data_IF_987322190067
#
_entry.id   IF_987322190067
#
_cell.length_a   1.000
_cell.length_b   1.000
_cell.length_c   1.000
_cell.angle_alpha   90.00
_cell.angle_beta   90.00
_cell.angle_gamma   90.00
#
_symmetry.space_group_name_H-M   'P 1'
#
loop_
_entity.id
_entity.type
_entity.pdbx_description
1 polymer ?
#
# COMPACT_ATOMS: atom_id res chain seq x y z
N UNK A 1 -12.29 -8.29 18.01
CA UNK A 1 -11.65 -7.79 17.80
C UNK A 1 -10.81 -6.73 16.81
N UNK A 2 -10.16 -5.57 17.33
CA UNK A 2 -9.64 -4.73 16.54
C UNK A 2 -8.82 -5.25 15.69
N UNK A 3 -8.90 -5.06 14.09
CA UNK A 3 -7.14 -5.29 13.71
C UNK A 3 -6.58 -4.09 13.79
N UNK A 4 -5.00 -4.37 13.59
CA UNK A 4 -4.06 -3.20 13.66
C UNK A 4 -3.28 -3.41 11.88
N UNK A 5 -3.09 -2.45 11.75
CA UNK A 5 -2.66 -1.89 10.41
C UNK A 5 -0.69 -2.18 10.41
N UNK A 6 -0.24 -2.67 9.94
CA UNK A 6 0.86 -2.81 10.00
C UNK A 6 1.79 -2.54 9.44
N UNK A 7 2.58 -1.77 8.62
CA UNK A 7 3.26 -0.85 7.79
C UNK A 7 4.95 -1.87 7.66
N UNK A 8 4.85 -2.85 6.55
CA UNK A 8 6.18 -3.07 6.63
C UNK A 8 7.54 -2.18 6.25
N UNK A 9 8.45 -2.41 6.65
CA UNK A 9 9.46 -1.70 5.78
C UNK A 9 9.53 -1.26 4.12
N UNK A 10 9.68 -2.38 3.89
CA UNK A 10 9.26 -1.89 2.26
C UNK A 10 8.54 -1.45 2.33
N UNK A 11 7.04 -0.93 2.81
CA UNK A 11 5.89 -0.47 2.34
C UNK A 11 6.37 0.96 3.07
N UNK A 12 6.61 1.27 3.86
CA UNK A 12 7.09 2.39 4.45
C UNK A 12 8.37 3.22 3.95
N UNK A 13 9.55 2.30 3.42
CA UNK A 13 9.97 2.82 2.02
C UNK A 13 9.88 3.30 0.59
N UNK A 14 8.77 2.45 0.51
CA UNK A 14 8.13 2.58 -0.64
C UNK A 14 7.32 4.54 -0.48
N UNK A 15 6.57 4.31 0.28
CA UNK A 15 6.17 6.20 0.49
C UNK A 15 7.24 7.25 0.71
N UNK A 16 7.98 6.73 1.40
CA UNK A 16 8.97 7.80 1.78
C UNK A 16 9.30 8.34 -0.10
N UNK A 17 10.00 7.06 -0.80
CA UNK A 17 10.34 7.31 -2.10
C UNK A 17 9.61 8.18 -2.70
N UNK A 18 7.92 7.38 -2.70
CA UNK A 18 6.73 8.05 -3.73
C UNK A 18 6.71 10.13 -3.13
N UNK A 19 6.87 10.39 -1.88
CA UNK A 19 6.90 11.37 -1.58
C UNK A 19 7.90 12.62 -1.77
N UNK A 20 9.41 11.95 -1.83
CA UNK A 20 10.42 12.61 -1.79
C UNK A 20 10.40 12.93 -3.19
N UNK A 21 10.36 11.60 -4.18
CA UNK A 21 10.50 11.76 -5.63
C UNK A 21 9.01 13.16 -6.61
N UNK A 22 7.78 12.97 -5.86
CA UNK A 22 6.84 14.14 -6.03
C UNK A 22 7.55 15.14 -5.44
N UNK A 23 8.11 15.09 -4.19
CA UNK A 23 8.39 16.28 -3.27
C UNK A 23 8.81 17.86 -4.20
N UNK A 24 10.05 16.62 -5.08
CA UNK A 24 10.85 17.54 -6.20
C UNK A 24 10.51 18.48 -6.65
N UNK A 25 9.14 18.37 -7.47
CA UNK A 25 8.11 19.30 -8.61
C UNK A 25 7.00 19.89 -7.44
N UNK A 26 6.72 19.43 -6.69
CA UNK A 26 5.64 20.10 -5.56
C UNK A 26 5.44 19.76 -4.45
N UNK A 27 5.55 20.00 -3.49
CA UNK A 27 5.79 19.85 -2.21
C UNK A 27 4.73 19.56 -1.58
N UNK A 28 3.21 20.42 -2.10
CA UNK A 28 2.16 20.27 -1.87
C UNK A 28 1.30 19.07 -1.89
N UNK A 29 1.25 18.75 -3.49
CA UNK A 29 1.26 17.45 -3.39
C UNK A 29 1.84 16.24 -2.85
N UNK A 30 3.39 15.99 -2.47
CA UNK A 30 3.55 15.44 -2.16
C UNK A 30 3.14 14.91 -0.85
N UNK A 31 2.53 15.79 0.11
CA UNK A 31 2.26 15.79 1.28
C UNK A 31 0.83 15.16 1.48
N UNK A 32 -0.27 15.57 0.17
CA UNK A 32 -1.25 15.17 -0.15
C UNK A 32 -1.18 13.80 -0.63
N UNK A 33 -0.20 13.22 -1.08
CA UNK A 33 -0.39 11.55 -2.12
C UNK A 33 0.04 10.51 -0.90
N UNK A 34 0.78 11.75 0.31
CA UNK A 34 1.59 10.79 1.68
C UNK A 34 0.61 10.28 2.32
N UNK A 35 -0.16 11.49 2.65
CA UNK A 35 -1.13 11.27 3.43
C UNK A 35 -2.40 10.30 2.83
N UNK A 36 -2.69 11.17 1.79
CA UNK A 36 -4.17 9.94 0.90
C UNK A 36 -3.89 8.67 0.66
N UNK A 37 -2.59 8.40 1.16
CA UNK A 37 -2.25 6.45 1.22
C UNK A 37 -2.42 6.08 2.31
N UNK A 38 -1.93 7.01 3.13
CA UNK A 38 -2.07 6.15 4.94
C UNK A 38 -4.01 6.25 4.98
N UNK A 39 -4.63 7.51 4.60
CA UNK A 39 -5.72 7.85 5.14
C UNK A 39 -6.64 6.36 4.15
N UNK A 40 -5.89 6.27 3.22
CA UNK A 40 -7.28 5.18 2.54
C UNK A 40 -6.99 3.60 2.80
N UNK A 41 -5.70 3.67 3.55
CA UNK A 41 -5.81 2.21 4.14
C UNK A 41 -6.61 1.72 5.43
N UNK A 42 -6.63 2.93 5.80
CA UNK A 42 -7.50 3.26 6.95
C UNK A 42 -8.91 2.59 6.88
N UNK A 43 -9.32 2.70 6.11
CA UNK A 43 -10.62 1.65 5.49
C UNK A 43 -10.80 0.71 6.10
N UNK A 44 -9.82 -0.56 5.90
CA UNK A 44 -9.35 -1.47 5.68
C UNK A 44 -9.68 -1.80 7.24
N UNK A 45 -9.51 -1.45 8.44
CA UNK A 45 -10.36 -1.77 9.67
C UNK A 45 -11.35 -1.78 9.90
N UNK A 46 -12.52 -1.27 9.06
CA UNK A 46 -14.13 -1.40 8.94
C UNK A 46 -13.95 -2.33 7.97
N UNK A 47 -12.87 -2.64 6.82
CA UNK A 47 -13.47 -4.04 5.63
C UNK A 47 -12.14 -4.66 5.41
N UNK A 48 -11.66 -5.08 5.65
CA UNK A 48 -10.62 -5.93 5.45
C UNK A 48 -10.26 -6.25 4.36
N UNK A 49 -11.81 -6.79 3.56
CA UNK A 49 -11.75 -7.59 1.96
C UNK A 49 -12.03 -5.96 1.24
N UNK A 50 -11.70 -5.05 1.88
CA UNK A 50 -12.14 -3.85 0.32
C UNK A 50 -11.03 -4.28 -0.83
N UNK A 51 -9.91 -4.58 -1.00
CA UNK A 51 -9.32 -4.74 -2.05
C UNK A 51 -9.33 -5.95 -2.01
N UNK A 52 -9.12 -6.66 -3.63
CA UNK A 52 -9.33 -7.46 -4.83
C UNK A 52 -8.26 -7.60 -4.76
N UNK A 53 -8.32 -9.30 -4.56
CA UNK A 53 -7.18 -10.63 -4.51
C UNK A 53 -6.53 -10.57 -5.63
N UNK A 54 -5.29 -10.68 -6.01
CA UNK A 54 -4.48 -10.77 -6.70
C UNK A 54 -3.76 -11.92 -7.06
N UNK A 55 -4.47 -12.11 -8.09
CA UNK A 55 -4.08 -14.02 -8.60
C UNK A 55 -2.52 -14.36 -8.63
N UNK A 56 -1.77 -13.67 -8.95
CA UNK A 56 -0.29 -14.48 -8.63
C UNK A 56 0.49 -13.61 -7.75
N UNK A 57 -0.52 -13.77 -6.80
CA UNK A 57 0.15 -13.75 -4.92
C UNK A 57 -0.96 -14.35 -4.06
N UNK A 58 -2.12 -15.18 -4.78
CA UNK A 58 -2.89 -15.99 -4.09
C UNK A 58 -3.00 -16.74 -3.05
N UNK A 59 -1.46 -17.67 -3.64
CA UNK A 59 -0.78 -18.03 -1.99
C UNK A 59 -0.59 -17.74 -0.57
N UNK A 60 -0.43 -16.21 -0.96
CA UNK A 60 -0.22 -15.48 0.26
C UNK A 60 -1.55 -14.91 0.36
N UNK A 61 -2.35 -14.76 -0.04
CA UNK A 61 -3.47 -13.74 0.09
C UNK A 61 -3.79 -12.57 0.22
N UNK A 62 -2.61 -11.96 -0.82
CA UNK A 62 -2.65 -10.72 -0.93
C UNK A 62 -3.55 -10.20 -1.48
N UNK A 63 -4.11 -8.72 -1.06
CA UNK A 63 -5.33 -7.91 -2.24
C UNK A 63 -4.47 -6.73 -2.35
N UNK A 64 -5.03 -6.41 -3.79
CA UNK A 64 -4.49 -4.65 -3.72
C UNK A 64 -5.44 -3.54 -3.34
N UNK A 65 -5.69 -3.04 -2.65
CA UNK A 65 -6.51 -1.27 -2.92
C UNK A 65 -5.90 -0.64 -3.69
N UNK A 66 -6.98 -0.06 -4.46
CA UNK A 66 -6.38 0.77 -5.49
C UNK A 66 -6.19 2.57 -4.51
N UNK A 67 -5.41 2.75 -5.10
CA UNK A 67 -5.63 4.55 -5.24
C UNK A 67 -4.82 5.41 -6.19
N UNK A 68 -4.97 6.44 -6.59
CA UNK A 68 -4.84 6.92 -8.10
C UNK A 68 -3.58 6.87 -8.19
N UNK A 69 -3.30 6.12 -9.51
CA UNK A 69 -1.60 6.00 -9.67
C UNK A 69 -0.84 4.82 -9.20
N UNK A 70 -1.46 4.52 -8.02
CA UNK A 70 -0.71 3.61 -7.19
C UNK A 70 -1.73 2.20 -6.84
N UNK A 71 -0.68 1.16 -6.23
CA UNK A 71 -1.38 -0.18 -5.66
C UNK A 71 -1.05 -0.29 -4.04
N UNK A 72 -1.86 -0.61 -3.10
CA UNK A 72 -1.88 -0.74 -1.96
C UNK A 72 -1.88 -1.95 -1.88
N UNK A 73 -0.40 -2.76 -1.69
CA UNK A 73 -0.80 -4.32 -1.74
C UNK A 73 -0.60 -4.55 -0.66
N UNK A 74 -1.81 -5.66 0.31
CA UNK A 74 -1.25 -6.09 1.57
C UNK A 74 -2.30 -7.38 1.82
N UNK A 75 -1.98 -7.74 3.01
CA UNK A 75 -2.65 -9.05 3.44
C UNK A 75 -3.03 -9.05 4.79
N UNK A 76 -3.98 -10.39 4.82
CA UNK A 76 -4.41 -10.57 6.54
C UNK A 76 -3.48 -11.29 7.12
N UNK A 77 -2.66 -11.18 8.34
CA UNK A 77 -2.24 -12.20 8.98
C UNK A 77 -2.76 -12.01 10.15
N UNK A 78 -3.29 -12.84 11.19
CA UNK A 78 -4.22 -12.94 12.24
C UNK A 78 -4.50 -11.82 12.39
N UNK A 79 -4.45 -10.57 13.49
CA UNK A 79 -5.01 -9.45 14.22
C UNK A 79 -4.27 -8.45 13.13
N UNK A 80 -3.58 -8.95 12.29
CA UNK A 80 -3.25 -7.73 11.49
C UNK A 80 -3.49 -7.50 9.97
N UNK A 81 -3.36 -6.57 9.59
CA UNK A 81 -3.59 -6.25 8.19
C UNK A 81 -1.84 -5.71 8.03
N UNK A 82 -1.11 -6.38 7.20
CA UNK A 82 -0.18 -6.05 7.08
C UNK A 82 0.22 -5.41 5.44
N UNK A 83 0.53 -4.41 5.58
CA UNK A 83 0.92 -3.32 4.30
C UNK A 83 2.12 -3.95 3.54
N UNK A 84 2.23 -4.46 2.58
CA UNK A 84 3.39 -4.92 1.87
C UNK A 84 4.40 -4.07 1.13
N UNK A 85 3.33 -3.34 0.18
CA UNK A 85 3.86 -2.53 -1.22
C UNK A 85 3.16 -1.55 -0.83
N UNK A 86 3.68 -0.53 -1.38
CA UNK A 86 3.11 0.44 -1.99
C UNK A 86 3.53 0.91 -3.14
N UNK A 87 3.16 0.23 -4.73
CA UNK A 87 3.33 -0.07 -5.91
C UNK A 87 2.90 0.68 -6.95
N UNK A 88 3.58 1.67 -7.86
CA UNK A 88 3.04 2.35 -9.28
C UNK A 88 2.49 0.96 -9.91
N UNK A 89 0.59 1.36 -10.22
CA UNK A 89 0.13 1.56 -10.76
C UNK A 89 0.85 0.87 -12.28
N UNK A 90 1.45 1.61 -12.91
CA UNK A 90 1.84 1.49 -14.60
C UNK A 90 2.76 0.11 -14.24
N UNK A 91 3.68 -0.37 -13.13
CA UNK A 91 4.65 -0.76 -13.08
C UNK A 91 4.45 -2.24 -12.90
N UNK A 92 3.12 -2.99 -13.63
CA UNK A 92 2.59 -4.04 -13.31
C UNK A 92 2.28 -4.85 -12.37
N UNK A 93 3.07 -6.16 -12.23
CA UNK A 93 2.93 -6.50 -11.02
C UNK A 93 4.02 -5.85 -9.65
N UNK A 94 3.40 -6.22 -8.56
CA UNK A 94 4.16 -5.95 -7.46
C UNK A 94 5.19 -6.84 -6.99
N UNK A 95 6.39 -6.53 -7.13
CA UNK A 95 7.23 -7.45 -6.42
C UNK A 95 7.81 -7.13 -4.89
N UNK A 96 7.55 -8.04 -4.05
CA UNK A 96 7.13 -8.05 -1.93
C UNK A 96 8.82 -8.08 -2.12
N UNK A 97 9.53 -8.52 -2.91
CA UNK A 97 11.14 -8.80 -2.62
C UNK A 97 12.12 -7.25 -2.98
N UNK A 98 11.69 -6.93 -4.54
CA UNK A 98 12.53 -5.79 -4.54
C UNK A 98 11.68 -4.17 -4.57
N UNK A 99 12.98 -2.82 -4.45
CA UNK A 99 12.86 -1.83 -4.36
C UNK A 99 12.12 -1.07 -5.17
N UNK A 100 11.15 -0.57 -5.46
CA UNK A 100 10.58 0.27 -6.37
C UNK A 100 11.69 0.71 -7.54
#
# INVERSE_FOLDING_TARGET
MERKIVWTERATNDIEAIVRYIARRDPQAAGRIGFGIYDRVQILLRNPEAGSLLDELRAGGWRKLVFPRWKIIYTLRDEAIVIGRVWPAAMGEADLDKPI
#
